data_IF_106284805098
#
_entry.id   IF_106284805098
#
_cell.length_a   1.000
_cell.length_b   1.000
_cell.length_c   1.000
_cell.angle_alpha   90.00
_cell.angle_beta   90.00
_cell.angle_gamma   90.00
#
_symmetry.space_group_name_H-M   'P 1'
#
loop_
_entity.id
_entity.type
_entity.pdbx_description
1 polymer ?
#
# COMPACT_ATOMS: atom_id res chain seq x y z
N UNK A 1 -8.34 -14.03 -24.40
CA UNK A 1 -8.02 -12.37 -24.44
C UNK A 1 -9.22 -11.89 -23.32
N UNK A 2 -10.39 -11.80 -23.78
CA UNK A 2 -11.29 -11.33 -22.67
C UNK A 2 -11.15 -11.58 -21.23
N UNK A 3 -10.98 -13.10 -20.75
CA UNK A 3 -10.31 -13.18 -19.54
C UNK A 3 -9.15 -12.69 -19.30
N UNK A 4 -7.91 -12.80 -20.19
CA UNK A 4 -7.19 -12.11 -19.52
C UNK A 4 -7.19 -10.15 -19.20
N UNK A 5 -8.33 -9.83 -19.95
CA UNK A 5 -8.36 -8.17 -19.77
C UNK A 5 -8.95 -8.13 -18.08
N UNK A 6 -10.13 -8.78 -18.17
CA UNK A 6 -10.69 -9.13 -16.95
C UNK A 6 -9.88 -9.21 -15.59
N UNK A 7 -8.87 -10.63 -15.62
CA UNK A 7 -8.30 -10.47 -14.49
C UNK A 7 -7.45 -9.49 -14.54
N UNK A 8 -6.43 -8.84 -15.54
CA UNK A 8 -6.11 -7.36 -15.34
C UNK A 8 -6.55 -6.27 -14.66
N UNK A 9 -8.18 -6.30 -14.97
CA UNK A 9 -8.46 -4.77 -14.40
C UNK A 9 -9.38 -5.37 -12.73
N UNK A 10 -9.29 -6.43 -12.45
CA UNK A 10 -9.51 -7.11 -11.10
C UNK A 10 -8.65 -6.50 -10.21
N UNK A 11 -7.07 -7.57 -10.59
CA UNK A 11 -5.94 -7.29 -9.88
C UNK A 11 -5.52 -5.58 -9.99
N UNK A 12 -5.24 -4.34 -10.97
CA UNK A 12 -5.57 -2.84 -10.61
C UNK A 12 -6.31 -2.66 -9.97
N UNK A 13 -7.76 -2.67 -10.02
CA UNK A 13 -8.72 -2.27 -9.19
C UNK A 13 -7.98 -2.64 -7.71
N UNK A 14 -7.89 -4.05 -7.16
CA UNK A 14 -7.99 -3.97 -5.93
C UNK A 14 -6.32 -3.60 -5.23
N UNK A 15 -5.27 -3.18 -6.17
CA UNK A 15 -4.12 -3.16 -5.84
C UNK A 15 -4.16 -1.65 -5.38
N UNK A 16 -5.34 -0.86 -6.30
CA UNK A 16 -5.79 0.84 -6.17
C UNK A 16 -6.04 0.45 -5.38
N UNK A 17 -7.25 -0.02 -4.41
CA UNK A 17 -8.07 -0.19 -3.51
C UNK A 17 -7.09 -0.14 -2.29
N UNK A 18 -5.76 -1.00 -2.46
CA UNK A 18 -4.91 -1.33 -0.98
C UNK A 18 -3.62 0.18 -1.30
N UNK A 19 -3.55 0.35 -2.08
CA UNK A 19 -2.82 2.13 -2.25
C UNK A 19 -3.36 2.92 -1.55
N UNK A 20 -4.95 3.17 -1.51
CA UNK A 20 -5.51 4.04 -1.29
C UNK A 20 -6.00 3.99 -0.09
N UNK A 21 -6.15 2.65 0.85
CA UNK A 21 -5.96 2.48 2.27
C UNK A 21 -4.70 2.56 2.83
N UNK A 22 -3.85 2.02 2.37
CA UNK A 22 -2.13 2.82 2.64
C UNK A 22 -2.01 3.92 2.62
N UNK A 23 -2.20 4.55 1.75
CA UNK A 23 -2.40 6.67 1.90
C UNK A 23 -2.97 6.66 3.30
N UNK A 24 -4.62 6.23 3.36
CA UNK A 24 -5.26 7.09 4.44
C UNK A 24 -5.07 6.89 5.57
N UNK A 25 -3.71 5.37 5.94
CA UNK A 25 -3.30 5.35 7.08
C UNK A 25 -2.65 5.56 7.63
N UNK A 26 -1.24 6.14 6.28
CA UNK A 26 0.40 7.48 7.04
C UNK A 26 -0.71 8.22 6.58
N UNK A 27 -1.35 8.99 5.99
CA UNK A 27 -2.27 10.08 6.46
C UNK A 27 -2.44 10.32 7.33
N UNK A 28 -3.59 9.70 8.09
CA UNK A 28 -3.95 9.82 9.97
C UNK A 28 -3.04 9.79 11.12
N UNK A 29 -2.06 8.83 10.42
CA UNK A 29 -0.31 8.72 11.76
C UNK A 29 -0.03 10.41 11.29
N UNK A 30 0.38 10.56 10.28
CA UNK A 30 0.96 11.71 9.92
C UNK A 30 0.18 13.20 10.46
N UNK A 31 -1.11 13.11 10.65
CA UNK A 31 -2.03 14.35 11.05
C UNK A 31 -1.76 14.19 12.95
N UNK A 32 -1.99 12.81 13.05
CA UNK A 32 -1.98 12.81 14.50
C UNK A 32 -0.50 13.16 15.29
N UNK A 33 0.47 12.78 14.34
CA UNK A 33 1.57 13.13 14.80
C UNK A 33 2.29 14.67 14.93
N UNK A 34 1.60 15.49 14.11
CA UNK A 34 2.11 16.37 14.10
C UNK A 34 1.03 17.53 15.07
N UNK A 35 -0.46 16.84 15.12
CA UNK A 35 -1.19 17.41 16.24
C UNK A 35 -0.58 17.86 17.45
N UNK A 36 0.13 16.54 17.82
CA UNK A 36 0.86 15.86 18.89
C UNK A 36 1.85 17.30 19.02
N UNK A 37 2.89 17.23 18.15
CA UNK A 37 3.96 18.15 17.97
C UNK A 37 3.50 19.85 18.39
N UNK A 38 2.67 20.28 17.85
CA UNK A 38 1.92 21.47 17.72
C UNK A 38 1.16 21.27 19.32
N UNK A 39 0.72 20.00 19.57
CA UNK A 39 0.38 20.49 21.05
C UNK A 39 1.58 20.18 21.88
N UNK A 40 2.48 19.94 22.30
CA UNK A 40 3.85 19.76 22.49
C UNK A 40 4.77 21.40 22.70
N UNK A 41 4.20 22.04 21.57
CA UNK A 41 5.05 23.34 21.27
C UNK A 41 4.15 24.45 21.84
N UNK A 42 2.53 23.90 21.91
CA UNK A 42 2.00 24.93 22.96
C UNK A 42 1.61 25.16 24.43
N UNK A 43 2.41 23.83 24.82
CA UNK A 43 2.82 23.44 26.22
C UNK A 43 4.41 24.23 26.25
N UNK A 44 5.43 23.65 25.91
CA UNK A 44 5.96 24.40 26.19
C UNK A 44 5.94 26.29 26.40
N UNK A 45 4.97 26.91 25.86
CA UNK A 45 5.33 28.26 25.74
C UNK A 45 4.71 28.63 27.55
N UNK A 46 3.68 27.77 28.10
CA UNK A 46 3.81 27.83 29.74
C UNK A 46 4.29 28.73 30.42
N UNK A 47 4.47 30.17 30.63
CA UNK A 47 5.58 31.03 31.47
C UNK A 47 5.66 30.53 33.03
N UNK A 48 4.45 30.17 33.25
CA UNK A 48 4.60 29.43 35.12
C UNK A 48 5.32 27.89 34.90
N UNK A 49 7.06 28.12 35.31
CA UNK A 49 7.83 26.94 35.63
C UNK A 49 6.81 25.31 36.36
N UNK A 50 5.78 26.13 37.55
CA UNK A 50 5.32 25.24 38.27
C UNK A 50 3.95 24.32 37.59
N UNK A 51 3.43 25.47 36.84
CA UNK A 51 1.76 24.46 36.03
C UNK A 51 2.71 23.64 34.82
N UNK A 52 3.66 24.06 34.20
CA UNK A 52 4.61 23.67 33.23
C UNK A 52 5.36 22.01 33.87
N UNK A 53 5.91 22.30 35.14
CA UNK A 53 6.62 20.72 35.91
C UNK A 53 5.23 19.50 35.95
N UNK A 54 3.71 20.72 36.40
CA UNK A 54 2.67 19.66 36.72
C UNK A 54 2.26 18.80 35.45
N UNK A 55 2.36 19.33 34.11
CA UNK A 55 1.85 18.49 32.61
C UNK A 55 2.91 17.94 32.05
N UNK A 56 4.61 18.24 32.22
CA UNK A 56 5.61 17.85 31.82
C UNK A 56 5.55 16.37 31.48
N UNK A 57 5.28 15.71 32.93
CA UNK A 57 5.24 13.98 32.97
C UNK A 57 3.94 13.67 32.00
N UNK A 58 3.09 14.08 32.25
CA UNK A 58 2.15 13.71 31.44
C UNK A 58 2.17 13.50 30.01
N UNK A 59 2.79 15.01 29.46
CA UNK A 59 3.18 14.80 27.99
C UNK A 59 4.26 14.11 27.72
N UNK A 60 5.44 13.91 28.42
CA UNK A 60 6.58 13.20 28.00
C UNK A 60 6.26 11.77 27.90
N UNK A 61 5.35 10.96 28.69
CA UNK A 61 4.39 9.46 28.45
C UNK A 61 3.52 9.52 27.52
N UNK A 62 2.75 10.93 26.87
CA UNK A 62 1.85 10.71 26.06
C UNK A 62 3.20 10.41 24.51
N UNK A 63 4.13 11.89 24.12
CA UNK A 63 5.49 11.45 23.08
C UNK A 63 5.64 10.51 23.11
N UNK A 64 6.14 10.12 24.06
CA UNK A 64 7.37 8.48 24.10
C UNK A 64 6.35 7.03 23.49
N UNK A 65 5.08 7.19 24.30
CA UNK A 65 3.91 6.19 23.39
C UNK A 65 3.18 6.87 22.07
N UNK A 66 3.69 7.73 22.12
CA UNK A 66 3.15 7.88 20.14
C UNK A 66 4.20 7.99 19.53
N UNK A 67 5.18 7.89 19.72
CA UNK A 67 6.64 7.37 19.18
C UNK A 67 6.81 5.96 19.09
N UNK A 68 6.99 5.72 20.42
CA UNK A 68 6.40 3.81 19.76
C UNK A 68 5.25 3.49 19.49
N UNK A 69 4.52 3.58 19.54
CA UNK A 69 3.42 3.63 18.27
C UNK A 69 3.56 3.59 17.16
N UNK A 70 4.72 4.78 16.80
CA UNK A 70 4.87 5.31 15.15
C UNK A 70 5.66 4.15 14.77
N UNK A 71 6.69 3.95 15.45
CA UNK A 71 7.55 2.78 14.95
C UNK A 71 7.16 1.17 14.86
N UNK A 72 6.36 1.25 15.59
CA UNK A 72 5.56 -0.40 15.92
C UNK A 72 4.36 -0.76 14.47
N UNK A 73 3.68 0.18 14.26
CA UNK A 73 2.41 0.28 13.52
C UNK A 73 2.65 0.97 12.07
N UNK A 74 3.55 2.07 11.89
CA UNK A 74 3.94 2.34 10.64
C UNK A 74 4.71 1.64 9.56
N UNK A 75 4.01 1.38 8.48
CA UNK A 75 4.45 0.57 7.74
C UNK A 75 5.03 1.28 5.99
N UNK A 76 6.11 1.57 5.92
CA UNK A 76 6.36 2.26 4.99
C UNK A 76 6.86 1.62 3.76
N UNK A 77 6.59 0.18 3.35
CA UNK A 77 6.59 -0.55 2.66
C UNK A 77 5.27 -0.98 1.82
N UNK A 78 4.99 -0.40 0.41
CA UNK A 78 4.13 -1.02 -0.64
C UNK A 78 3.94 -2.50 0.00
N UNK A 79 2.32 -2.13 0.10
CA UNK A 79 1.77 -3.94 0.63
C UNK A 79 1.34 -4.32 -0.70
N UNK A 80 1.89 -4.47 -1.52
CA UNK A 80 1.37 -4.59 -3.23
C UNK A 80 2.41 -4.30 -3.98
N UNK A 81 3.51 -5.42 -4.35
CA UNK A 81 4.27 -5.47 -5.37
C UNK A 81 3.39 -4.56 -6.93
N UNK A 82 3.76 -3.60 -7.52
CA UNK A 82 4.13 -3.04 -8.64
C UNK A 82 4.32 -3.71 -9.38
N UNK A 83 4.58 -5.04 -10.12
CA UNK A 83 5.03 -5.93 -10.48
C UNK A 83 4.00 -7.19 -10.98
N UNK A 84 3.11 -6.77 -11.96
CA UNK A 84 2.19 -8.07 -12.24
C UNK A 84 2.73 -9.01 -12.93
N UNK A 85 3.14 -10.51 -12.41
CA UNK A 85 4.04 -11.44 -13.27
C UNK A 85 2.66 -11.90 -13.79
N UNK A 86 1.88 -11.94 -15.15
CA UNK A 86 1.46 -13.09 -15.58
C UNK A 86 2.14 -14.51 -16.18
N UNK A 87 2.22 -15.13 -15.69
CA UNK A 87 2.23 -16.77 -15.67
C UNK A 87 1.40 -17.49 -16.72
N UNK A 88 1.56 -17.20 -18.38
CA UNK A 88 0.48 -17.88 -18.99
C UNK A 88 0.91 -19.93 -19.18
N UNK A 89 0.00 -20.23 -18.97
CA UNK A 89 0.05 -21.83 -19.14
C UNK A 89 0.17 -22.50 -20.65
N UNK A 90 1.24 -22.05 -21.49
CA UNK A 90 1.93 -22.25 -23.00
C UNK A 90 1.10 -23.83 -23.53
N UNK A 91 1.30 -24.59 -22.08
CA UNK A 91 0.94 -26.52 -22.60
C UNK A 91 0.48 -26.66 -23.85
N UNK A 92 -0.90 -26.17 -23.40
CA UNK A 92 -2.02 -26.40 -24.61
C UNK A 92 -2.21 -25.79 -25.72
N UNK A 93 -1.32 -24.55 -25.81
CA UNK A 93 -1.22 -23.70 -26.72
C UNK A 93 -0.04 -24.73 -27.98
N UNK A 94 0.61 -24.70 -27.42
CA UNK A 94 2.11 -25.74 -27.97
C UNK A 94 1.40 -27.33 -28.56
N UNK A 95 1.37 -27.82 -27.59
CA UNK A 95 -0.14 -29.43 -28.05
C UNK A 95 -0.86 -28.33 -29.12
N UNK A 96 -1.65 -27.98 -29.46
CA UNK A 96 -2.52 -27.95 -30.39
C UNK A 96 -1.58 -27.27 -31.50
N UNK A 97 -0.62 -26.31 -31.68
CA UNK A 97 0.04 -25.89 -32.77
C UNK A 97 0.99 -27.46 -33.11
N UNK A 98 1.03 -28.15 -32.69
CA UNK A 98 1.95 -29.46 -33.36
C UNK A 98 0.58 -30.27 -33.44
N UNK A 99 -0.33 -30.50 -33.17
CA UNK A 99 -1.81 -31.19 -33.56
C UNK A 99 -2.45 -30.68 -35.18
N UNK A 100 -2.00 -29.35 -35.42
CA UNK A 100 -2.29 -28.63 -36.99
C UNK A 100 -2.12 -29.74 -37.79
N UNK A 101 -3.22 -30.26 -38.33
CA UNK A 101 -3.08 -30.52 -39.81
C UNK A 101 -3.24 -29.69 -40.91
N UNK A 102 -2.59 -29.95 -41.68
CA UNK A 102 -2.09 -28.34 -43.33
C UNK A 102 -3.28 -29.35 -43.49
N UNK A 103 -4.25 -28.70 -44.23
CA UNK A 103 -5.14 -29.12 -45.84
C UNK A 103 -4.51 -28.68 -47.02
N UNK A 104 -3.60 -29.35 -47.80
CA UNK A 104 -3.10 -28.47 -49.01
C UNK A 104 -4.76 -28.51 -49.63
N UNK A 105 -4.15 -27.15 -50.15
CA UNK A 105 -5.76 -26.50 -51.18
C UNK A 105 -4.62 -26.84 -52.24
N UNK A 106 -5.59 -28.17 -53.00
CA UNK A 106 -5.00 -28.14 -54.44
C UNK A 106 -4.77 -27.17 -55.17
N UNK A 107 -4.26 -26.44 -55.83
CA UNK A 107 -4.10 -25.12 -57.20
C UNK A 107 -4.77 -25.96 -58.27
N UNK A 108 -5.77 -25.90 -58.44
CA UNK A 108 -6.51 -26.50 -59.72
C UNK A 108 -5.86 -25.86 -60.83
N UNK A 109 -4.43 -26.06 -61.57
CA UNK A 109 -4.32 -25.26 -62.61
C UNK A 109 -4.56 -26.38 -63.50
#
# INVERSE_FOLDING_TARGET
MLESQFLLSTVLRDNKRVFKEQISRCTSKLSKTTALIQFCIEILKEPDPATYLQVSNALINRTTTQEFMWHKEMQTKPEVDAEFVLNLDTKHLQYAIQTLDFAQLKGSL
#
